data_IF_340386015805
#
_entry.id   IF_340386015805
#
_cell.length_a   1.000
_cell.length_b   1.000
_cell.length_c   1.000
_cell.angle_alpha   90.00
_cell.angle_beta   90.00
_cell.angle_gamma   90.00
#
_symmetry.space_group_name_H-M   'P 1'
#
loop_
_entity.id
_entity.type
_entity.pdbx_description
1 polymer ?
#
# COMPACT_ATOMS: atom_id res chain seq x y z
N UNK A 1 -9.84 -2.99 17.16
CA UNK A 1 -9.19 -2.61 15.63
C UNK A 1 -7.86 -2.88 16.08
N UNK A 2 -7.75 -3.82 14.84
CA UNK A 2 -5.88 -4.36 15.33
C UNK A 2 -5.26 -3.73 13.97
N UNK A 3 -4.14 -2.81 13.46
CA UNK A 3 -3.64 -2.96 12.85
C UNK A 3 -2.00 -2.93 12.89
N UNK A 4 -1.40 -3.37 11.59
CA UNK A 4 -0.44 -3.82 11.53
C UNK A 4 0.00 -3.34 10.11
N UNK A 5 1.20 -2.02 10.42
CA UNK A 5 1.52 -1.02 9.24
C UNK A 5 3.37 -1.17 9.52
N UNK A 6 3.72 -2.13 8.87
CA UNK A 6 5.32 -1.91 8.90
C UNK A 6 5.77 -1.02 7.88
N UNK A 7 5.68 -0.09 7.41
CA UNK A 7 5.76 1.30 6.27
C UNK A 7 7.11 1.12 6.38
N UNK A 8 7.72 1.54 7.38
CA UNK A 8 9.14 1.46 7.41
C UNK A 8 9.39 0.21 6.78
N UNK A 9 9.44 -1.18 6.79
CA UNK A 9 9.59 -2.08 6.22
C UNK A 9 9.43 -2.30 5.10
N UNK A 10 8.32 -1.83 4.43
CA UNK A 10 7.90 -1.37 3.32
C UNK A 10 8.84 -0.45 2.32
N UNK A 11 9.60 0.54 3.02
CA UNK A 11 9.77 1.62 2.51
C UNK A 11 11.38 0.76 2.31
N UNK A 12 12.10 0.17 3.30
CA UNK A 12 13.43 -0.38 3.39
C UNK A 12 13.30 -1.37 2.55
N UNK A 13 11.95 -2.30 2.20
CA UNK A 13 12.22 -3.61 1.22
C UNK A 13 12.38 -3.10 -0.11
N UNK A 14 11.60 -1.67 -0.49
CA UNK A 14 11.92 -1.04 -1.52
C UNK A 14 13.33 -0.18 -1.84
N UNK A 15 13.69 -0.04 -1.12
CA UNK A 15 14.97 0.71 -0.78
C UNK A 15 15.96 -0.86 -1.28
N UNK A 16 16.31 -2.08 -0.47
CA UNK A 16 17.17 -2.75 -0.40
C UNK A 16 17.07 -3.93 -1.74
N UNK A 17 15.86 -4.09 -2.22
CA UNK A 17 15.31 -4.78 -2.96
C UNK A 17 15.66 -6.44 -2.70
N UNK A 18 15.58 -7.43 -3.31
CA UNK A 18 15.70 -8.34 -2.95
C UNK A 18 16.74 -9.21 -2.03
N UNK A 19 17.00 -8.28 -1.16
CA UNK A 19 18.27 -9.18 -0.12
C UNK A 19 17.06 -9.09 0.91
N UNK A 20 15.82 -10.08 0.98
CA UNK A 20 15.32 -10.32 1.99
C UNK A 20 15.55 -10.82 3.28
N UNK A 21 16.73 -11.21 3.38
CA UNK A 21 17.20 -12.22 4.41
C UNK A 21 16.87 -11.37 5.96
N UNK A 22 16.90 -10.07 5.66
CA UNK A 22 16.67 -9.02 6.82
C UNK A 22 14.99 -8.93 7.96
N UNK A 23 14.43 -9.47 6.73
CA UNK A 23 12.82 -8.99 7.24
C UNK A 23 12.02 -9.90 7.41
N UNK A 24 12.17 -11.51 7.04
CA UNK A 24 11.56 -12.60 7.54
C UNK A 24 10.63 -12.73 8.87
N UNK A 25 11.50 -12.04 10.18
CA UNK A 25 11.47 -12.66 11.33
C UNK A 25 10.07 -11.60 12.47
N UNK A 26 10.18 -10.87 11.92
CA UNK A 26 8.81 -9.76 12.99
C UNK A 26 7.80 -9.93 12.64
N UNK A 27 7.34 -10.32 11.45
CA UNK A 27 5.81 -10.26 10.90
C UNK A 27 4.93 -11.43 10.23
N UNK A 28 5.74 -12.68 10.38
CA UNK A 28 5.48 -13.50 9.59
C UNK A 28 3.70 -14.03 10.46
N UNK A 29 3.26 -14.15 11.51
CA UNK A 29 2.38 -14.42 12.33
C UNK A 29 1.46 -13.61 11.88
N UNK A 30 1.56 -12.29 11.93
CA UNK A 30 0.64 -11.04 11.89
C UNK A 30 0.25 -11.13 10.44
N UNK A 31 1.01 -11.90 9.45
CA UNK A 31 1.04 -11.97 8.11
C UNK A 31 -0.64 -13.35 8.32
N UNK A 32 -0.29 -13.98 8.41
CA UNK A 32 -0.85 -15.07 8.72
C UNK A 32 -2.16 -15.09 8.99
N UNK A 33 -1.98 -14.50 10.68
CA UNK A 33 -3.19 -14.30 11.05
C UNK A 33 -4.44 -13.08 10.10
N UNK A 34 -3.59 -12.02 9.34
CA UNK A 34 -5.04 -11.48 8.99
C UNK A 34 -5.38 -12.37 7.67
N UNK A 35 -4.60 -13.18 6.53
CA UNK A 35 -5.10 -14.00 6.12
C UNK A 35 -5.97 -14.38 6.04
N UNK A 36 -5.64 -15.52 7.21
CA UNK A 36 -7.37 -16.18 8.17
C UNK A 36 -7.91 -15.36 8.24
N UNK A 37 -8.04 -14.37 8.62
CA UNK A 37 -9.17 -13.86 9.32
C UNK A 37 -10.16 -12.60 7.96
N UNK A 38 -9.21 -12.62 7.35
CA UNK A 38 -10.11 -12.15 5.27
C UNK A 38 -10.56 -13.07 4.34
N UNK A 39 -9.67 -14.25 5.08
CA UNK A 39 -10.60 -15.57 4.20
C UNK A 39 -9.55 -15.55 2.31
N UNK A 40 -10.26 -16.35 1.95
CA UNK A 40 -9.17 -16.58 0.41
C UNK A 40 -9.30 -15.97 -0.85
N UNK A 41 -10.32 -14.93 -0.75
CA UNK A 41 -10.77 -14.03 -1.87
C UNK A 41 -10.29 -12.67 -1.50
N UNK A 42 -8.88 -12.75 -2.93
CA UNK A 42 -8.12 -11.77 -3.40
C UNK A 42 -8.59 -11.43 -4.39
N UNK A 43 -8.40 -9.67 -4.44
CA UNK A 43 -8.57 -8.70 -5.67
C UNK A 43 -6.60 -9.12 -6.12
N UNK A 44 -6.33 -8.62 -7.33
CA UNK A 44 -4.94 -8.48 -7.73
C UNK A 44 -4.83 -7.63 -8.77
N UNK A 45 -3.75 -6.98 -8.77
CA UNK A 45 -3.45 -6.99 -10.51
C UNK A 45 -1.35 -7.54 -10.73
N UNK A 46 -1.43 -6.87 -11.41
CA UNK A 46 0.86 -7.26 -11.85
C UNK A 46 1.58 -6.73 -10.84
N UNK A 47 1.17 -5.96 -9.58
CA UNK A 47 2.01 -5.62 -8.48
C UNK A 47 1.65 -5.87 -7.38
N UNK A 48 0.29 -6.35 -6.40
CA UNK A 48 0.13 -6.35 -5.54
C UNK A 48 -1.40 -7.50 -5.44
N UNK A 49 -1.20 -8.18 -4.13
CA UNK A 49 -2.62 -9.10 -3.80
C UNK A 49 -3.55 -8.09 -2.89
N UNK A 50 -4.66 -7.99 -3.03
CA UNK A 50 -5.50 -7.12 -1.66
C UNK A 50 -7.07 -7.91 -0.89
N UNK A 51 -6.82 -8.57 -0.21
CA UNK A 51 -8.08 -8.74 0.50
C UNK A 51 -8.34 -8.04 1.18
N UNK A 52 -10.24 -7.72 0.96
CA UNK A 52 -10.68 -6.35 1.73
C UNK A 52 -11.89 -7.52 1.65
N UNK A 53 -12.85 -6.44 3.30
CA UNK A 53 -14.01 -7.02 3.83
C UNK A 53 -14.85 -6.24 4.76
N UNK A 54 -15.54 -6.93 5.38
CA UNK A 54 -16.29 -6.48 6.69
C UNK A 54 -15.32 -6.48 7.87
N UNK A 55 -14.56 -7.33 7.19
CA UNK A 55 -13.63 -7.75 8.20
C UNK A 55 -12.01 -6.74 8.52
N UNK A 56 -11.78 -6.21 7.65
CA UNK A 56 -10.65 -5.74 7.21
C UNK A 56 -9.98 -5.46 5.85
N UNK A 57 -8.69 -4.89 5.52
CA UNK A 57 -7.90 -4.90 5.01
C UNK A 57 -7.08 -5.39 5.25
N UNK A 58 -6.28 -5.76 3.95
CA UNK A 58 -4.80 -6.93 4.27
C UNK A 58 -4.51 -6.81 2.39
N UNK A 59 -3.37 -6.26 2.20
CA UNK A 59 -2.14 -6.33 1.32
C UNK A 59 -1.13 -6.81 1.37
N UNK A 60 -0.34 -7.59 0.34
CA UNK A 60 0.98 -7.79 -0.12
C UNK A 60 1.37 -7.29 -1.53
N UNK A 61 2.34 -6.86 -1.50
CA UNK A 61 3.67 -6.96 -2.77
C UNK A 61 3.99 -8.30 -3.45
N UNK A 62 3.93 -8.65 -4.95
CA UNK A 62 4.06 -9.54 -5.35
C UNK A 62 5.75 -10.07 -5.33
N UNK A 63 6.79 -8.67 -5.39
CA UNK A 63 7.49 -8.64 -5.71
C UNK A 63 8.24 -9.12 -4.04
N UNK A 64 7.48 -8.11 -3.49
CA UNK A 64 7.90 -8.77 -1.84
C UNK A 64 6.68 -8.69 -0.72
N UNK A 65 6.76 -10.02 -0.72
CA UNK A 65 5.74 -10.54 0.14
C UNK A 65 5.43 -9.85 1.80
N UNK A 66 6.57 -9.74 2.28
CA UNK A 66 7.02 -9.17 3.53
C UNK A 66 6.50 -7.84 3.49
N UNK A 67 6.47 -7.18 2.20
CA UNK A 67 5.88 -5.41 2.53
C UNK A 67 4.48 -6.06 2.89
N UNK A 68 3.72 -6.05 3.68
CA UNK A 68 2.37 -5.89 4.25
C UNK A 68 2.00 -5.00 4.59
N UNK A 69 0.25 -4.90 4.64
CA UNK A 69 -0.56 -3.89 5.69
C UNK A 69 -1.66 -4.66 5.76
N UNK A 70 -1.77 -5.15 6.90
CA UNK A 70 -3.24 -5.46 7.57
C UNK A 70 -3.65 -3.82 8.44
N UNK A 71 -5.29 -4.08 8.47
CA UNK A 71 -6.17 -3.55 9.39
C UNK A 71 -7.38 -4.24 9.25
N UNK A 72 -7.80 -4.50 10.86
CA UNK A 72 -8.77 -5.65 11.12
C UNK A 72 -9.71 -4.83 11.81
N UNK A 73 -11.05 -4.84 11.29
CA UNK A 73 -12.49 -4.06 11.53
C UNK A 73 -12.58 -3.70 10.36
N UNK A 74 -14.03 -2.78 10.61
CA UNK A 74 -14.59 -2.58 9.14
C UNK A 74 -13.84 -1.14 8.64
N UNK A 75 -13.62 -1.66 7.53
CA UNK A 75 -13.34 -0.82 6.36
C UNK A 75 -14.42 0.04 5.14
N UNK A 76 -14.42 0.80 4.84
CA UNK A 76 -14.82 1.12 3.23
C UNK A 76 -14.19 1.23 2.49
N UNK A 77 -14.64 0.99 1.24
CA UNK A 77 -13.68 0.93 -0.18
C UNK A 77 -14.96 1.42 -1.05
N UNK A 78 -14.42 2.31 -1.82
CA UNK A 78 -14.76 3.51 -3.03
C UNK A 78 -14.11 2.84 -4.35
N UNK A 79 -14.64 2.63 -5.08
CA UNK A 79 -14.12 2.43 -6.86
C UNK A 79 -14.44 3.75 -6.99
N UNK A 80 -13.26 3.93 -8.26
CA UNK A 80 -12.58 5.02 -8.94
C UNK A 80 -12.59 4.72 -10.02
N UNK A 81 -13.40 5.99 -10.86
CA UNK A 81 -12.58 5.72 -12.38
C UNK A 81 -11.45 6.08 -12.88
N UNK A 82 -10.24 5.94 -14.17
CA UNK A 82 -9.02 6.28 -14.16
C UNK A 82 -8.88 8.03 -13.75
N UNK A 83 -9.62 8.73 -14.77
CA UNK A 83 -9.93 10.55 -13.64
C UNK A 83 -9.85 10.60 -12.74
N UNK A 84 -10.36 9.80 -11.55
CA UNK A 84 -10.42 10.07 -10.39
C UNK A 84 -9.24 9.58 -9.78
N UNK A 85 -9.14 8.28 -10.10
CA UNK A 85 -7.71 7.63 -9.60
C UNK A 85 -6.31 8.92 -9.88
N UNK A 86 -6.52 9.21 -10.95
CA UNK A 86 -5.28 10.04 -11.62
C UNK A 86 -5.69 11.73 -10.08
N UNK A 87 -6.41 12.10 -9.90
CA UNK A 87 -6.83 13.18 -9.31
C UNK A 87 -6.17 12.74 -7.86
N UNK A 88 -6.60 11.59 -7.17
CA UNK A 88 -5.81 11.30 -6.00
C UNK A 88 -4.36 11.02 -5.93
N UNK A 89 -3.29 10.55 -7.12
CA UNK A 89 -2.05 10.54 -7.40
C UNK A 89 -1.33 11.78 -7.11
N UNK A 90 -2.18 12.85 -7.85
CA UNK A 90 -1.74 14.03 -7.80
C UNK A 90 -1.91 14.88 -6.39
N UNK A 91 -3.13 14.65 -5.63
CA UNK A 91 -3.30 14.91 -4.39
C UNK A 91 -2.00 14.43 -3.43
N UNK A 92 -1.75 13.21 -3.55
CA UNK A 92 -0.51 12.67 -2.96
C UNK A 92 0.19 13.59 -3.09
N UNK A 93 0.94 13.69 -3.98
CA UNK A 93 2.14 14.44 -4.62
C UNK A 93 2.23 15.99 -3.92
N UNK A 94 0.97 16.86 -3.88
CA UNK A 94 1.02 17.84 -3.77
C UNK A 94 1.02 17.33 -1.86
N UNK A 95 0.57 16.28 -1.34
CA UNK A 95 0.83 16.35 0.29
C UNK A 95 2.22 16.18 0.40
N UNK A 96 3.04 15.62 -0.32
CA UNK A 96 4.17 15.60 -0.20
C UNK A 96 5.30 16.76 -0.75
N UNK A 97 4.92 18.18 -1.39
CA UNK A 97 5.35 19.20 -1.55
C UNK A 97 4.83 19.94 -0.25
N UNK A 98 4.30 19.64 0.61
CA UNK A 98 3.64 20.52 1.74
C UNK A 98 4.17 19.35 3.09
N UNK A 99 4.80 18.40 2.78
CA UNK A 99 5.39 17.91 3.54
C UNK A 99 4.56 16.91 4.89
N UNK A 100 3.45 16.73 4.43
CA UNK A 100 1.86 16.31 4.74
C UNK A 100 1.74 14.56 4.89
N UNK A 101 2.51 13.99 3.97
CA UNK A 101 2.53 12.03 4.10
C UNK A 101 3.69 11.79 2.93
N UNK A 102 4.31 10.72 3.32
CA UNK A 102 4.64 10.04 2.53
C UNK A 102 4.13 8.99 2.06
N UNK A 103 4.54 8.79 0.34
CA UNK A 103 4.09 8.13 -0.85
C UNK A 103 4.77 7.03 -1.59
N UNK A 104 3.89 6.39 -1.66
CA UNK A 104 4.88 4.93 -2.35
C UNK A 104 3.69 4.32 -3.55
N UNK A 105 4.11 4.97 -4.86
CA UNK A 105 3.20 4.71 -6.01
C UNK A 105 4.15 3.61 -6.92
N UNK A 106 3.40 2.63 -7.45
CA UNK A 106 4.09 1.29 -8.30
C UNK A 106 3.46 1.59 -9.61
N UNK A 107 3.64 1.81 -9.95
CA UNK A 107 3.74 1.91 -11.71
C UNK A 107 3.98 0.18 -12.82
N UNK A 108 4.59 -0.40 -12.10
CA UNK A 108 4.75 -1.53 -13.13
C UNK A 108 5.55 -2.71 -12.20
N UNK A 109 5.60 -4.08 -12.59
CA UNK A 109 5.67 -5.15 -11.70
C UNK A 109 6.75 -5.40 -11.34
N UNK A 110 7.89 -5.07 -11.83
CA UNK A 110 9.56 -4.66 -12.07
C UNK A 110 9.87 -3.33 -11.44
N UNK A 111 9.42 -3.02 -10.26
CA UNK A 111 9.27 -1.62 -9.36
C UNK A 111 10.46 -1.71 -8.27
N UNK A 112 11.29 -3.13 -8.25
CA UNK A 112 12.56 -3.64 -8.02
C UNK A 112 13.90 -3.30 -8.46
N UNK A 113 13.62 -3.25 -9.64
CA UNK A 113 14.88 -3.39 -10.77
C UNK A 113 14.78 -1.74 -11.31
N UNK A 114 13.75 -0.52 -11.49
CA UNK A 114 13.80 0.14 -12.33
C UNK A 114 13.12 1.01 -11.42
N UNK A 115 14.31 2.58 -11.45
CA UNK A 115 13.69 3.75 -10.91
C UNK A 115 12.50 4.31 -12.09
N UNK A 116 12.01 4.09 -13.05
CA UNK A 116 10.96 4.59 -13.98
C UNK A 116 9.29 3.77 -13.10
N UNK A 117 9.71 2.49 -12.58
CA UNK A 117 8.08 1.63 -12.44
C UNK A 117 7.86 2.12 -10.77
N UNK A 118 8.55 2.99 -10.41
CA UNK A 118 8.36 3.34 -9.02
C UNK A 118 8.07 4.53 -8.53
N UNK A 119 7.30 5.68 -7.55
CA UNK A 119 7.76 6.69 -6.94
C UNK A 119 7.48 6.56 -5.75
N UNK A 120 8.70 7.05 -4.57
CA UNK A 120 8.47 6.98 -3.54
C UNK A 120 8.84 8.05 -3.09
N UNK A 121 8.41 8.63 -1.78
CA UNK A 121 8.87 9.82 -1.36
C UNK A 121 8.87 9.25 0.43
N UNK A 122 9.56 9.52 1.18
CA UNK A 122 9.53 9.05 2.42
C UNK A 122 10.56 9.71 3.41
N UNK A 123 10.08 10.15 4.88
CA UNK A 123 10.75 10.48 5.89
C UNK A 123 11.39 9.34 6.20
N UNK A 124 12.86 10.13 6.23
CA UNK A 124 13.48 8.95 7.43
C UNK A 124 14.54 9.93 8.47
N UNK A 125 14.54 9.87 9.37
CA UNK A 125 14.97 10.54 10.72
C UNK A 125 15.13 12.14 10.29
N UNK A 126 13.85 12.25 10.16
CA UNK A 126 13.56 13.74 10.11
C UNK A 126 14.15 14.50 8.29
N UNK A 127 14.39 13.60 7.62
CA UNK A 127 15.36 13.93 5.75
C UNK A 127 14.16 13.18 5.24
N UNK A 128 13.63 14.04 4.31
CA UNK A 128 12.94 13.25 2.88
C UNK A 128 13.95 13.30 1.99
N UNK A 129 13.71 12.19 1.76
CA UNK A 129 14.29 10.77 0.32
C UNK A 129 13.35 11.07 -0.40
N UNK A 130 13.58 11.17 -1.76
CA UNK A 130 12.45 10.71 -2.94
C UNK A 130 13.32 9.65 -3.90
N UNK A 131 12.77 9.05 -4.82
CA UNK A 131 13.12 7.75 -5.81
C UNK A 131 11.86 7.67 -7.27
N UNK A 132 12.58 7.63 -8.14
CA UNK A 132 11.83 7.63 -9.30
C UNK A 132 10.98 9.44 -9.37
N UNK A 133 9.98 9.51 -10.43
CA UNK A 133 9.14 10.62 -10.70
C UNK A 133 7.84 10.19 -10.75
N UNK A 134 6.63 11.36 -10.37
CA UNK A 134 5.34 11.02 -10.78
C UNK A 134 4.94 10.78 -11.98
N UNK A 135 4.48 9.44 -12.50
CA UNK A 135 3.59 9.79 -13.79
C UNK A 135 2.74 10.45 -14.10
N UNK A 136 2.33 10.72 -15.44
CA UNK A 136 0.79 11.39 -16.29
C UNK A 136 -0.19 10.23 -16.07
N UNK A 137 0.16 9.06 -15.67
CA UNK A 137 -0.52 7.68 -15.77
C UNK A 137 -0.76 6.93 -14.36
N UNK A 138 -2.26 6.89 -13.73
CA UNK A 138 -2.10 6.45 -12.23
C UNK A 138 -2.05 5.04 -11.76
N UNK A 139 -0.90 5.12 -11.39
CA UNK A 139 -0.40 4.06 -10.48
C UNK A 139 -1.06 3.07 -10.70
N UNK A 140 -0.80 1.39 -10.54
CA UNK A 140 -1.36 -0.06 -10.24
C UNK A 140 -1.33 -0.07 -8.95
N UNK A 141 -0.54 0.46 -8.09
CA UNK A 141 -0.88 0.24 -6.50
C UNK A 141 -0.28 1.68 -5.72
N UNK A 142 -1.11 2.66 -5.02
CA UNK A 142 -0.64 3.99 -3.99
C UNK A 142 -0.81 3.55 -3.37
N UNK A 143 0.17 3.92 -2.14
CA UNK A 143 0.09 4.11 -0.49
C UNK A 143 0.40 5.19 -0.39
N UNK A 144 -0.50 5.76 0.31
CA UNK A 144 -0.50 7.24 1.37
C UNK A 144 -0.74 7.38 2.36
N UNK A 145 0.63 7.74 3.48
CA UNK A 145 0.93 7.68 4.69
C UNK A 145 0.86 8.96 5.24
N UNK A 146 -0.45 9.42 5.67
CA UNK A 146 -0.64 10.87 5.94
C UNK A 146 -0.74 11.20 7.25
N UNK A 147 -0.81 12.32 8.02
CA UNK A 147 -0.70 12.39 9.51
C UNK A 147 -1.84 11.80 10.28
N UNK A 148 -3.06 12.13 9.51
CA UNK A 148 -4.38 11.35 10.31
C UNK A 148 -4.87 10.43 9.65
N UNK A 149 -4.61 9.58 8.70
CA UNK A 149 -5.08 8.93 7.80
C UNK A 149 -4.61 8.86 6.55
N UNK A 150 -4.28 7.04 5.96
CA UNK A 150 -3.79 5.96 5.17
C UNK A 150 -4.71 6.30 4.17
N UNK A 151 -4.13 6.09 2.76
CA UNK A 151 -4.54 5.33 1.47
C UNK A 151 -4.19 4.36 0.93
N UNK A 152 -4.77 3.32 0.53
CA UNK A 152 -4.49 2.53 -0.54
C UNK A 152 -5.43 2.43 -1.62
N UNK A 153 -4.80 2.57 -2.93
CA UNK A 153 -5.25 2.43 -3.81
C UNK A 153 -4.61 1.84 -4.80
N UNK A 154 -5.59 0.58 -5.42
CA UNK A 154 -5.15 -0.24 -6.29
C UNK A 154 -5.93 -0.04 -7.62
N UNK A 155 -5.27 -0.46 -9.12
CA UNK A 155 -5.77 -0.63 -9.65
C UNK A 155 -6.50 -2.29 -9.92
N UNK A 156 -7.67 -2.18 -10.42
CA UNK A 156 -8.44 -4.26 -10.61
C UNK A 156 -8.40 -4.14 -12.07
N UNK A 157 -7.79 -5.71 -12.25
CA UNK A 157 -7.65 -5.82 -13.66
C UNK A 157 -9.69 -6.46 -14.09
N UNK A 158 -9.33 -6.37 -15.61
CA UNK A 158 -10.62 -6.12 -16.41
C UNK A 158 -10.82 -7.68 -15.86
N UNK A 159 -12.46 -7.44 -15.41
CA UNK A 159 -13.58 -8.69 -15.45
C UNK A 159 -14.74 -8.86 -16.38
N UNK A 160 -14.89 -9.79 -16.34
CA UNK A 160 -16.16 -9.66 -17.24
C UNK A 160 -17.67 -8.96 -16.94
N UNK A 161 -17.76 -8.85 -15.30
CA UNK A 161 -18.67 -8.70 -14.20
C UNK A 161 -17.96 -6.91 -13.88
N UNK A 162 -17.14 -6.47 -14.14
CA UNK A 162 -17.05 -5.47 -13.43
C UNK A 162 -16.98 -4.32 -14.57
N UNK A 163 -18.05 -2.85 -14.75
CA UNK A 163 -18.03 -2.39 -15.40
C UNK A 163 -16.89 -1.08 -15.94
N UNK A 164 -16.51 -1.29 -17.08
CA UNK A 164 -15.08 -0.28 -17.80
C UNK A 164 -15.17 0.96 -16.87
N UNK A 165 -15.94 1.52 -16.01
CA UNK A 165 -15.76 3.14 -15.37
C UNK A 165 -15.16 2.74 -14.23
N UNK A 166 -15.29 1.54 -13.37
CA UNK A 166 -14.74 1.01 -12.00
C UNK A 166 -13.03 0.06 -12.30
N UNK A 167 -12.45 1.32 -12.77
CA UNK A 167 -11.10 0.71 -12.55
C UNK A 167 -10.11 0.46 -11.69
N UNK A 168 -10.31 1.00 -10.28
CA UNK A 168 -9.32 1.08 -9.01
C UNK A 168 -10.83 1.15 -8.21
N UNK A 169 -9.66 0.44 -6.74
CA UNK A 169 -10.02 0.57 -5.51
C UNK A 169 -9.66 1.06 -4.62
N UNK A 170 -10.30 2.06 -3.78
CA UNK A 170 -9.64 3.05 -2.81
C UNK A 170 -10.08 2.78 -1.45
N UNK A 171 -9.27 2.78 -0.46
CA UNK A 171 -9.59 2.88 0.99
C UNK A 171 -8.73 4.16 1.25
N UNK A 172 -9.82 4.68 2.35
CA UNK A 172 -9.22 5.62 3.41
C UNK A 172 -9.12 5.35 4.78
N UNK A 173 -7.85 5.59 5.30
CA UNK A 173 -7.77 4.33 6.99
C UNK A 173 -7.42 5.46 7.79
N UNK A 174 -8.43 5.55 9.28
CA UNK A 174 -7.82 6.29 9.96
C UNK A 174 -6.73 6.06 10.63
N UNK A 175 -5.46 6.46 10.92
CA UNK A 175 -4.76 6.35 11.54
C UNK A 175 -4.82 5.89 13.25
N UNK A 176 -4.28 4.94 13.68
CA UNK A 176 -4.26 3.98 14.68
C UNK A 176 -5.34 3.20 15.14
N UNK A 177 -5.10 1.57 16.34
CA UNK A 177 -3.80 1.76 16.99
C UNK A 177 -3.01 1.23 17.10
N UNK A 178 -1.94 1.16 17.77
CA UNK A 178 -0.84 0.26 17.80
C UNK A 178 -1.01 -1.03 18.43
N UNK A 179 -0.29 -1.93 17.66
CA UNK A 179 0.10 -3.40 18.59
C UNK A 179 0.08 -3.59 19.63
N UNK A 180 -0.56 -4.44 20.41
CA UNK A 180 -0.77 -4.55 21.84
C UNK A 180 0.42 -4.10 22.54
N UNK A 181 0.68 -3.06 23.64
CA UNK A 181 1.84 -3.31 24.53
C UNK A 181 2.18 -4.15 25.42
N UNK A 182 3.22 -5.16 24.93
CA UNK A 182 3.45 -6.57 25.01
C UNK A 182 4.72 -7.45 24.27
N UNK A 183 4.88 -6.73 22.37
CA UNK A 183 6.00 -6.92 21.83
C UNK A 183 6.78 -5.75 21.94
N UNK A 184 7.90 -5.84 22.58
CA UNK A 184 8.91 -5.08 22.71
C UNK A 184 10.41 -5.80 21.85
N UNK A 185 11.18 -4.89 21.76
CA UNK A 185 12.60 -5.15 20.66
C UNK A 185 13.07 -6.03 21.76
#
# INVERSE_FOLDING_TARGET
MIEFDPYRHLVETLELGSDRQALEGPFALARDYARERLGEHAVENAVARLWHGPGGLYYELKAAPDAFYARLGPIFGEYLSQPDAQMVMWDAVLQIERQEADVVALYAPDYLERDESVFLSYTLEGIRYERGEPRYAPPLFLRVEGRIESLVMMQLEPTPTRPASQEYLMFRLPKGQPLLPGLRD
#
